data_IF_905486247430
#
_entry.id   IF_905486247430
#
_cell.length_a   1.000
_cell.length_b   1.000
_cell.length_c   1.000
_cell.angle_alpha   90.00
_cell.angle_beta   90.00
_cell.angle_gamma   90.00
#
_symmetry.space_group_name_H-M   'P 1'
#
loop_
_entity.id
_entity.type
_entity.pdbx_description
1 polymer ?
#
# COMPACT_ATOMS: atom_id res chain seq x y z
N UNK A 1 -80.64 12.33 -25.14
CA UNK A 1 -79.53 11.64 -25.27
C UNK A 1 -78.52 12.64 -25.64
N UNK A 2 -78.79 14.36 -26.42
CA UNK A 2 -77.83 15.47 -26.44
C UNK A 2 -76.82 15.65 -25.48
N UNK A 3 -77.51 15.45 -24.32
CA UNK A 3 -76.97 16.28 -22.86
C UNK A 3 -76.19 15.03 -22.65
N UNK A 4 -76.44 13.55 -22.37
CA UNK A 4 -75.64 12.37 -22.51
C UNK A 4 -74.60 12.65 -22.99
N UNK A 5 -74.41 12.84 -24.62
CA UNK A 5 -73.94 12.30 -25.06
C UNK A 5 -72.33 13.80 -25.10
N UNK A 6 -72.97 14.70 -24.51
CA UNK A 6 -72.18 15.84 -24.56
C UNK A 6 -71.59 16.25 -23.17
N UNK A 7 -72.23 15.47 -22.19
CA UNK A 7 -71.16 15.12 -20.35
C UNK A 7 -70.17 14.09 -20.51
N UNK A 8 -70.43 13.22 -21.57
CA UNK A 8 -69.69 12.13 -22.22
C UNK A 8 -68.20 12.18 -22.69
N UNK A 9 -68.61 13.44 -23.42
CA UNK A 9 -67.40 13.99 -24.28
C UNK A 9 -66.90 14.81 -23.56
N UNK A 10 -67.42 15.48 -23.26
CA UNK A 10 -66.80 16.58 -22.30
C UNK A 10 -65.65 16.13 -20.83
N UNK A 11 -66.37 14.98 -20.20
CA UNK A 11 -65.92 14.34 -19.31
C UNK A 11 -64.44 13.21 -19.90
N UNK A 12 -64.94 12.36 -20.83
CA UNK A 12 -63.94 12.19 -21.82
C UNK A 12 -62.35 13.07 -21.78
N UNK A 13 -63.05 13.61 -22.53
CA UNK A 13 -61.93 14.85 -23.21
C UNK A 13 -60.89 15.04 -21.66
N UNK A 14 -61.70 15.94 -21.23
CA UNK A 14 -61.38 16.62 -19.66
C UNK A 14 -60.36 15.48 -19.31
N UNK A 15 -60.89 14.26 -18.95
CA UNK A 15 -60.37 13.42 -17.91
C UNK A 15 -58.97 12.62 -18.56
N UNK A 16 -58.99 12.23 -20.28
CA UNK A 16 -57.89 12.05 -20.59
C UNK A 16 -56.98 12.94 -20.76
N UNK A 17 -56.81 14.20 -21.36
CA UNK A 17 -56.28 15.26 -21.66
C UNK A 17 -55.59 15.85 -20.36
N UNK A 18 -55.99 16.05 -18.82
CA UNK A 18 -56.00 16.05 -17.93
C UNK A 18 -55.17 15.16 -17.22
N UNK A 19 -55.31 13.80 -17.16
CA UNK A 19 -54.77 12.13 -16.61
C UNK A 19 -53.71 12.49 -17.88
N UNK A 20 -53.50 12.03 -18.59
CA UNK A 20 -52.46 12.08 -20.00
C UNK A 20 -51.66 13.22 -19.48
N UNK A 21 -51.84 14.32 -19.39
CA UNK A 21 -51.05 15.04 -19.27
C UNK A 21 -50.28 15.95 -18.21
N UNK A 22 -51.15 15.35 -17.19
CA UNK A 22 -50.60 15.81 -15.73
C UNK A 22 -49.50 14.19 -15.13
N UNK A 23 -50.37 12.97 -15.35
CA UNK A 23 -49.74 11.71 -15.39
C UNK A 23 -48.28 11.92 -16.11
N UNK A 24 -48.18 11.97 -17.43
CA UNK A 24 -47.14 11.99 -18.30
C UNK A 24 -45.79 12.86 -17.80
N UNK A 25 -46.21 14.11 -17.61
CA UNK A 25 -45.18 15.47 -17.64
C UNK A 25 -44.71 14.82 -16.04
N UNK A 26 -45.49 14.63 -15.39
CA UNK A 26 -45.07 14.88 -13.30
C UNK A 26 -44.30 13.25 -13.49
N UNK A 27 -44.43 12.44 -13.67
CA UNK A 27 -44.17 11.05 -13.51
C UNK A 27 -42.99 11.26 -14.17
N UNK A 28 -43.07 11.81 -15.75
CA UNK A 28 -41.78 11.43 -16.58
C UNK A 28 -40.74 12.65 -16.28
N UNK A 29 -41.04 13.83 -15.71
CA UNK A 29 -40.18 14.68 -15.26
C UNK A 29 -39.51 14.69 -13.93
N UNK A 30 -40.27 13.88 -13.00
CA UNK A 30 -40.11 13.29 -11.73
C UNK A 30 -39.29 12.52 -11.80
N UNK A 31 -39.34 11.39 -12.15
CA UNK A 31 -38.74 9.90 -12.60
C UNK A 31 -37.39 10.17 -13.06
N UNK A 32 -37.23 11.13 -13.99
CA UNK A 32 -36.42 11.37 -15.16
C UNK A 32 -35.60 12.16 -14.00
N UNK A 33 -35.73 13.22 -13.43
CA UNK A 33 -35.17 14.33 -12.32
C UNK A 33 -34.69 13.24 -11.19
N UNK A 34 -35.38 13.02 -10.79
CA UNK A 34 -34.97 12.16 -9.28
C UNK A 34 -34.18 10.83 -9.70
N UNK A 35 -34.81 10.00 -10.79
CA UNK A 35 -33.44 8.82 -10.74
C UNK A 35 -32.20 9.58 -11.35
N UNK A 36 -31.97 10.55 -12.48
CA UNK A 36 -31.02 10.94 -13.13
C UNK A 36 -30.28 11.46 -11.79
N UNK A 37 -30.74 12.56 -11.04
CA UNK A 37 -29.75 13.31 -10.14
C UNK A 37 -29.38 12.47 -9.18
N UNK A 38 -30.66 11.42 -8.52
CA UNK A 38 -30.00 10.70 -7.63
C UNK A 38 -28.89 9.41 -7.98
N UNK A 39 -29.15 9.02 -9.03
CA UNK A 39 -28.16 7.60 -9.25
C UNK A 39 -26.88 8.24 -9.57
N UNK A 40 -26.82 9.70 -10.59
CA UNK A 40 -25.64 10.48 -11.34
C UNK A 40 -24.68 11.03 -10.20
N UNK A 41 -25.51 11.78 -8.60
CA UNK A 41 -25.18 12.01 -7.75
C UNK A 41 -24.46 10.72 -6.96
N UNK A 42 -25.20 9.97 -6.78
CA UNK A 42 -25.24 9.02 -5.88
C UNK A 42 -24.13 8.01 -6.74
N UNK A 43 -24.18 7.38 -7.20
CA UNK A 43 -23.23 6.62 -8.49
C UNK A 43 -21.92 7.46 -8.35
N UNK A 44 -21.89 8.68 -8.51
CA UNK A 44 -20.05 9.29 -9.08
C UNK A 44 -19.64 9.69 -7.88
N UNK A 45 -20.13 10.19 -6.66
CA UNK A 45 -20.08 10.19 -5.28
C UNK A 45 -19.52 9.35 -4.88
N UNK A 46 -20.35 8.27 -4.51
CA UNK A 46 -19.80 6.94 -4.05
C UNK A 46 -18.70 6.27 -4.27
N UNK A 47 -19.11 6.06 -5.95
CA UNK A 47 -18.23 5.13 -6.85
C UNK A 47 -16.61 5.95 -6.89
N UNK A 48 -16.35 7.58 -7.21
CA UNK A 48 -15.68 8.07 -7.11
C UNK A 48 -14.66 8.36 -5.58
N UNK A 49 -15.40 9.04 -4.53
CA UNK A 49 -15.04 9.36 -3.66
C UNK A 49 -14.30 7.75 -2.70
N UNK A 50 -15.20 6.65 -2.80
CA UNK A 50 -14.89 5.17 -2.25
C UNK A 50 -13.91 4.37 -3.34
N UNK A 51 -13.80 4.68 -4.19
CA UNK A 51 -13.01 3.88 -4.77
C UNK A 51 -12.04 4.56 -4.39
N UNK A 52 -11.74 5.82 -5.29
CA UNK A 52 -10.94 6.59 -4.60
C UNK A 52 -9.90 6.59 -3.58
N UNK A 53 -10.64 6.80 -2.58
CA UNK A 53 -10.22 6.96 -0.94
C UNK A 53 -9.92 5.54 -0.57
N UNK A 54 -10.49 4.37 -0.73
CA UNK A 54 -10.08 2.95 -0.25
C UNK A 54 -8.91 3.18 -1.46
N UNK A 55 -8.74 2.66 -2.86
CA UNK A 55 -7.57 2.38 -3.91
C UNK A 55 -6.74 3.24 -3.15
N UNK A 56 -6.20 4.43 -3.18
CA UNK A 56 -5.34 5.63 -3.04
C UNK A 56 -5.05 4.81 -1.20
N UNK A 57 -5.77 4.94 -0.16
CA UNK A 57 -5.38 4.54 1.30
C UNK A 57 -4.81 3.19 1.09
N UNK A 58 -4.96 2.18 0.48
CA UNK A 58 -4.92 0.82 0.34
C UNK A 58 -3.23 0.66 -0.05
N UNK A 59 -3.44 1.33 -1.45
CA UNK A 59 -2.37 0.96 -2.15
C UNK A 59 -1.35 1.89 -1.75
N UNK A 60 -1.52 2.99 -1.17
CA UNK A 60 -0.29 3.87 -0.36
C UNK A 60 -0.02 2.96 1.09
N UNK A 61 -0.94 2.73 2.06
CA UNK A 61 -0.02 2.26 3.33
C UNK A 61 0.16 0.90 2.83
N UNK A 62 -0.64 0.14 2.18
CA UNK A 62 -0.02 -1.35 1.77
C UNK A 62 1.25 -1.46 0.87
N UNK A 63 1.73 -0.39 0.01
CA UNK A 63 3.11 -0.64 -0.53
C UNK A 63 3.93 0.31 0.14
N UNK A 64 3.13 1.48 0.70
CA UNK A 64 4.52 2.02 1.66
C UNK A 64 4.87 0.86 3.21
N UNK A 65 4.16 0.42 3.73
CA UNK A 65 4.07 -0.89 4.83
C UNK A 65 4.98 -1.67 4.05
N UNK A 66 4.90 -2.32 3.05
CA UNK A 66 5.59 -3.36 2.63
C UNK A 66 7.05 -2.81 1.90
N UNK A 67 6.95 -2.00 1.25
CA UNK A 67 8.40 -1.95 0.82
C UNK A 67 8.92 -0.83 1.92
N UNK A 68 8.51 -0.31 2.73
CA UNK A 68 9.16 -0.05 4.21
C UNK A 68 9.85 -1.24 4.49
N UNK A 69 8.98 -1.97 5.16
CA UNK A 69 9.13 -3.61 5.84
C UNK A 69 10.34 -4.37 5.19
N UNK A 70 10.44 -4.42 4.19
CA UNK A 70 10.80 -5.37 3.08
C UNK A 70 12.19 -4.82 2.88
N UNK A 71 12.78 -3.14 2.82
CA UNK A 71 13.78 -2.70 2.19
C UNK A 71 14.55 -2.81 3.71
N UNK A 72 14.03 -2.49 5.11
CA UNK A 72 14.56 -1.96 6.27
C UNK A 72 14.73 -3.67 6.60
N UNK A 73 13.99 -4.81 6.62
CA UNK A 73 14.24 -6.01 6.44
C UNK A 73 15.27 -6.28 5.87
N UNK A 74 15.63 -6.41 4.68
CA UNK A 74 16.58 -6.72 4.12
C UNK A 74 17.84 -6.00 3.82
N UNK A 75 17.57 -4.86 4.09
CA UNK A 75 18.55 -3.99 4.10
C UNK A 75 19.45 -3.86 5.39
N UNK A 76 18.62 -4.14 6.83
CA UNK A 76 19.34 -4.43 8.21
C UNK A 76 19.76 -5.94 8.22
N UNK A 77 18.88 -6.56 7.84
CA UNK A 77 19.62 -8.06 8.19
C UNK A 77 20.92 -8.12 6.87
N UNK A 78 20.99 -7.99 5.91
CA UNK A 78 22.11 -7.99 4.99
C UNK A 78 23.40 -7.36 5.66
N UNK A 79 23.21 -6.06 5.50
CA UNK A 79 24.47 -4.92 5.78
C UNK A 79 24.68 -5.12 7.10
N UNK A 80 23.73 -5.69 8.28
CA UNK A 80 24.14 -6.38 9.58
C UNK A 80 25.04 -7.51 9.50
N UNK A 81 24.10 -8.30 8.79
CA UNK A 81 24.92 -9.80 9.34
C UNK A 81 25.82 -9.58 8.82
N UNK A 82 26.05 -9.17 7.57
CA UNK A 82 27.19 -9.35 6.65
C UNK A 82 28.43 -8.59 6.95
N UNK A 83 28.42 -7.05 7.27
CA UNK A 83 29.30 -6.14 8.49
C UNK A 83 29.86 -7.11 9.17
N UNK A 84 28.60 -7.00 10.23
CA UNK A 84 29.06 -7.87 11.92
C UNK A 84 29.90 -8.97 11.38
N UNK A 85 29.22 -9.79 10.74
CA UNK A 85 29.90 -11.27 10.63
C UNK A 85 31.66 -11.83 10.11
N UNK A 86 31.46 -10.43 8.74
CA UNK A 86 32.55 -10.29 8.05
C UNK A 86 33.52 -10.02 8.74
N UNK A 87 33.07 -8.81 9.34
CA UNK A 87 34.67 -7.44 10.25
C UNK A 87 34.57 -8.59 11.53
N UNK A 88 33.71 -8.85 11.80
CA UNK A 88 34.21 -9.86 13.06
C UNK A 88 35.23 -10.89 13.08
N UNK A 89 34.99 -11.58 12.07
CA UNK A 89 35.44 -13.02 11.40
C UNK A 89 36.55 -12.44 11.11
N UNK A 90 36.79 -11.91 10.17
CA UNK A 90 37.97 -11.23 9.33
C UNK A 90 39.18 -10.45 10.51
N UNK A 91 38.48 -9.74 11.37
CA UNK A 91 39.97 -8.89 11.86
C UNK A 91 39.57 -10.07 13.60
N UNK A 92 38.61 -10.76 13.95
CA UNK A 92 39.67 -11.52 14.92
C UNK A 92 40.60 -12.44 14.28
N UNK A 93 40.29 -13.10 13.34
CA UNK A 93 40.81 -14.38 12.53
C UNK A 93 41.95 -13.93 12.00
N UNK A 94 41.94 -12.70 11.83
CA UNK A 94 43.62 -11.97 10.97
C UNK A 94 44.12 -11.58 12.20
N UNK A 95 44.28 -10.86 13.04
CA UNK A 95 44.07 -10.40 14.59
C UNK A 95 44.71 -11.14 15.13
N UNK A 96 44.09 -12.79 15.59
CA UNK A 96 44.49 -13.07 16.52
C UNK A 96 45.19 -14.27 16.13
N UNK A 97 45.40 -15.15 14.70
CA UNK A 97 46.08 -15.66 13.90
C UNK A 97 47.66 -14.92 14.03
N UNK A 98 47.37 -13.47 13.14
CA UNK A 98 48.60 -13.10 13.18
C UNK A 98 49.33 -12.53 14.29
N UNK A 99 48.72 -11.98 15.31
CA UNK A 99 49.30 -11.82 16.70
C UNK A 99 49.78 -12.87 17.17
N UNK A 100 48.70 -13.73 17.47
CA UNK A 100 49.65 -14.99 17.95
C UNK A 100 50.77 -15.58 17.09
N UNK A 101 50.37 -16.23 15.87
CA UNK A 101 52.02 -16.53 14.92
C UNK A 101 52.62 -15.97 15.30
N UNK A 102 52.57 -14.71 14.79
CA UNK A 102 54.27 -13.73 14.90
C UNK A 102 54.37 -13.32 16.65
N UNK A 103 53.32 -13.17 17.60
CA UNK A 103 54.37 -12.82 18.87
C UNK A 103 54.91 -14.35 19.44
N UNK A 104 53.86 -15.37 19.07
CA UNK A 104 54.33 -16.62 19.29
C UNK A 104 56.02 -17.26 18.77
N UNK A 105 56.05 -16.89 17.59
CA UNK A 105 56.84 -17.59 16.63
C UNK A 105 58.28 -16.23 17.34
N UNK A 106 58.10 -15.33 16.97
CA UNK A 106 59.11 -14.07 17.29
C UNK A 106 60.20 -14.15 18.50
N UNK A 107 58.40 -14.02 19.26
CA UNK A 107 59.37 -14.28 21.24
C UNK A 107 60.05 -15.58 21.38
N UNK A 108 59.13 -16.49 20.98
CA UNK A 108 59.86 -17.99 21.03
C UNK A 108 61.39 -18.25 20.45
N UNK A 109 61.63 -17.78 19.09
CA UNK A 109 62.64 -17.67 18.56
C UNK A 109 63.69 -17.06 18.73
N UNK A 110 63.56 -15.54 19.28
CA UNK A 110 64.08 -14.91 19.61
C UNK A 110 64.41 -15.50 21.40
N UNK A 111 63.54 -15.48 22.20
CA UNK A 111 63.92 -16.06 23.43
C UNK A 111 65.00 -17.50 23.40
N UNK A 112 64.79 -18.64 22.75
CA UNK A 112 65.09 -19.31 22.16
C UNK A 112 67.27 -19.01 21.95
N UNK A 113 66.51 -18.38 20.97
CA UNK A 113 68.05 -17.84 20.52
C UNK A 113 69.21 -17.40 21.41
N UNK A 114 68.66 -16.21 22.32
CA UNK A 114 68.96 -15.30 23.29
C UNK A 114 69.72 -16.56 24.58
N UNK A 115 69.03 -17.49 24.71
CA UNK A 115 69.32 -18.18 25.95
C UNK A 115 70.44 -19.52 25.62
N UNK A 116 70.03 -19.70 24.19
CA UNK A 116 70.79 -20.64 23.86
C UNK A 116 72.72 -19.90 23.43
N UNK A 117 72.37 -18.63 23.09
CA UNK A 117 73.85 -17.91 23.34
C UNK A 117 74.68 -17.04 24.44
N UNK A 118 73.43 -16.79 25.21
CA UNK A 118 73.98 -17.00 27.05
C UNK A 118 73.83 -18.28 27.44
N UNK A 119 73.91 -19.39 27.21
CA UNK A 119 74.30 -20.93 28.07
C UNK A 119 75.48 -21.01 27.66
N UNK A 120 75.89 -20.72 26.46
CA UNK A 120 77.49 -21.27 25.40
C UNK A 120 78.21 -20.20 25.88
N UNK A 121 77.88 -19.27 26.78
CA UNK A 121 79.36 -18.56 27.76
C UNK A 121 79.42 -18.73 28.79
#
# INVERSE_FOLDING_TARGET
>A
MYVCMYVCMYVCIYVCMYVCMYVCMYVCMYVCMYVCMYICMYVYMYVCMYVCMYVCMYVCMYVCMYVCMYVCMYVCMYVYMYICMYVCMYVCMYVCMYVYMYVCIYVCMYLCMYVCMHACE
#
